data_IF_190256367513
#
_entry.id   IF_190256367513
#
_cell.length_a   1.000
_cell.length_b   1.000
_cell.length_c   1.000
_cell.angle_alpha   90.00
_cell.angle_beta   90.00
_cell.angle_gamma   90.00
#
_symmetry.space_group_name_H-M   'P 1'
#
loop_
_entity.id
_entity.type
_entity.pdbx_description
1 polymer ?
#
# COMPACT_ATOMS: atom_id res chain seq x y z
N UNK A 1 8.51 2.80 11.52
CA UNK A 1 8.09 4.06 10.67
C UNK A 1 6.04 4.32 11.74
N UNK A 2 6.03 5.78 12.10
CA UNK A 2 4.65 5.97 12.43
C UNK A 2 3.44 5.60 11.80
N UNK A 3 2.26 4.65 12.01
CA UNK A 3 1.28 4.41 11.57
C UNK A 3 0.02 5.21 10.99
N UNK A 4 0.01 5.25 9.97
CA UNK A 4 -1.18 6.45 9.43
C UNK A 4 -2.43 5.66 8.88
N UNK A 5 -3.43 6.75 9.07
CA UNK A 5 -4.40 6.55 8.44
C UNK A 5 -4.96 8.06 7.75
N UNK A 6 -6.22 7.18 5.95
CA UNK A 6 -6.52 8.49 5.69
C UNK A 6 -7.53 8.02 5.24
N UNK A 7 -8.79 8.89 5.08
CA UNK A 7 -10.06 8.67 4.37
C UNK A 7 -10.73 9.44 3.34
N UNK A 8 -9.39 10.35 3.13
CA UNK A 8 -9.56 11.49 1.82
C UNK A 8 -8.90 10.71 0.71
N UNK A 9 -10.04 10.23 -0.73
CA UNK A 9 -9.27 9.59 -1.37
C UNK A 9 -8.50 10.16 -2.40
N UNK A 10 -8.54 11.86 -2.42
CA UNK A 10 -7.49 12.25 -3.10
C UNK A 10 -6.11 12.38 -2.48
N UNK A 11 -6.45 12.12 -1.06
CA UNK A 11 -4.56 12.72 -0.60
C UNK A 11 -4.30 10.97 -0.45
N UNK A 12 -5.18 10.09 -0.44
CA UNK A 12 -4.79 8.45 -0.54
C UNK A 12 -4.03 8.27 -1.79
N UNK A 13 -4.68 8.69 -2.98
CA UNK A 13 -3.41 8.19 -4.32
C UNK A 13 -2.58 9.38 -4.32
N UNK A 14 -2.56 10.24 -4.29
CA UNK A 14 -1.26 11.43 -3.93
C UNK A 14 -0.17 10.54 -2.76
N UNK A 15 -0.82 9.56 -1.69
CA UNK A 15 -0.07 8.67 -0.85
C UNK A 15 0.75 7.81 -1.71
N UNK A 16 0.09 7.00 -2.03
CA UNK A 16 0.26 5.45 -2.69
C UNK A 16 1.07 5.91 -4.00
N UNK A 17 0.52 7.07 -4.85
CA UNK A 17 1.74 7.44 -5.89
C UNK A 17 3.10 7.62 -5.33
N UNK A 18 3.43 7.77 -4.26
CA UNK A 18 4.85 8.53 -3.95
C UNK A 18 5.31 6.73 -3.24
N UNK A 19 4.50 5.88 -2.85
CA UNK A 19 5.15 4.73 -2.48
C UNK A 19 5.54 3.65 -3.52
N UNK A 20 6.96 3.29 -3.35
CA UNK A 20 7.80 2.57 -4.10
C UNK A 20 7.72 1.38 -3.13
N UNK A 21 7.70 0.61 -3.70
CA UNK A 21 7.88 -1.14 -2.96
C UNK A 21 9.28 -1.73 -3.56
N UNK A 22 10.50 -2.06 -3.13
CA UNK A 22 11.54 -2.67 -4.04
C UNK A 22 11.49 -4.53 -2.91
N UNK A 23 12.73 -4.65 -3.34
CA UNK A 23 12.90 -6.00 -2.68
C UNK A 23 12.37 -7.65 -3.36
N UNK A 24 12.15 -8.65 -2.55
CA UNK A 24 11.88 -9.94 -2.62
C UNK A 24 10.39 -9.85 -2.73
N UNK A 25 9.61 -10.51 -3.86
CA UNK A 25 8.40 -10.76 -3.92
C UNK A 25 7.49 -9.70 -4.62
N UNK A 26 6.55 -8.81 -4.25
CA UNK A 26 5.51 -7.81 -4.75
C UNK A 26 6.64 -6.52 -4.51
N UNK A 27 6.88 -6.24 -6.29
CA UNK A 27 7.65 -5.13 -6.47
C UNK A 27 6.72 -4.07 -6.99
N UNK A 28 6.68 -3.02 -6.91
CA UNK A 28 6.20 -2.30 -7.84
C UNK A 28 6.76 -0.55 -7.94
N UNK A 29 6.80 0.49 -8.29
CA UNK A 29 7.45 1.72 -7.66
C UNK A 29 6.45 3.12 -8.16
N UNK A 30 5.07 2.07 -8.32
CA UNK A 30 3.64 3.06 -7.85
C UNK A 30 2.80 2.56 -7.00
N UNK A 31 2.42 2.20 -6.21
CA UNK A 31 1.66 1.60 -5.10
C UNK A 31 -0.09 1.57 -5.74
N UNK A 32 -0.21 2.63 -6.19
CA UNK A 32 -1.54 3.55 -6.59
C UNK A 32 -1.70 2.59 -8.13
N UNK A 33 -0.67 2.41 -8.78
CA UNK A 33 -1.30 1.80 -10.02
C UNK A 33 -1.78 0.12 -9.91
N UNK A 34 -0.94 -0.76 -8.86
CA UNK A 34 -1.38 -1.80 -8.12
C UNK A 34 -2.89 -1.97 -7.49
N UNK A 35 -2.88 -0.72 -6.94
CA UNK A 35 -4.36 -0.51 -6.82
C UNK A 35 -5.59 -0.35 -7.70
N UNK A 36 -5.34 0.08 -8.48
CA UNK A 36 -6.27 0.32 -9.73
C UNK A 36 -6.28 -1.14 -10.58
N UNK A 37 -5.12 -2.02 -10.15
CA UNK A 37 -5.04 -2.96 -11.10
C UNK A 37 -5.91 -3.97 -10.53
N UNK A 38 -5.83 -3.59 -8.93
CA UNK A 38 -6.95 -4.49 -7.78
C UNK A 38 -8.54 -4.15 -8.25
N UNK A 39 -8.70 -3.25 -8.68
CA UNK A 39 -10.16 -2.25 -9.12
C UNK A 39 -10.15 -1.82 -7.52
N UNK A 40 -9.34 -0.97 -7.24
CA UNK A 40 -9.85 -0.35 -6.05
C UNK A 40 -9.47 1.11 -7.40
N UNK A 41 -10.46 1.60 -7.85
CA UNK A 41 -10.27 3.15 -8.70
C UNK A 41 -10.40 4.40 -7.95
N UNK A 42 -10.98 4.11 -6.65
CA UNK A 42 -11.11 5.69 -5.93
C UNK A 42 -10.65 5.20 -3.95
N UNK A 43 -10.05 4.55 -3.68
CA UNK A 43 -10.21 4.75 -2.35
C UNK A 43 -10.56 4.77 -1.49
N UNK A 44 -11.57 4.61 -0.66
CA UNK A 44 -11.81 6.07 0.30
C UNK A 44 -11.17 5.85 1.71
N UNK A 45 -10.23 4.58 1.92
CA UNK A 45 -10.00 4.41 3.00
C UNK A 45 -8.44 3.70 2.79
N UNK A 46 -7.33 3.98 3.70
CA UNK A 46 -5.78 3.67 3.81
C UNK A 46 -5.26 3.13 4.74
N UNK A 47 -5.05 2.57 5.41
CA UNK A 47 -3.89 2.31 6.54
C UNK A 47 -2.78 1.94 6.54
N UNK A 48 -1.63 2.75 7.02
CA UNK A 48 -0.37 1.84 6.40
C UNK A 48 0.44 1.85 7.69
N UNK A 49 1.46 0.50 8.21
CA UNK A 49 1.83 0.57 9.32
C UNK A 49 2.93 -0.24 9.20
N UNK A 50 3.78 -0.18 10.24
CA UNK A 50 5.54 -1.10 10.18
C UNK A 50 6.38 -0.24 9.58
N UNK A 51 7.08 -1.04 9.54
CA UNK A 51 8.38 -0.61 8.93
C UNK A 51 9.33 -1.67 8.14
N UNK A 52 9.62 -0.71 6.61
CA UNK A 52 9.98 -1.54 6.06
C UNK A 52 11.44 -1.10 5.15
N UNK A 53 12.30 -1.57 5.55
CA UNK A 53 13.77 -1.27 5.12
C UNK A 53 13.62 -1.58 3.55
N UNK A 54 13.28 -2.23 2.83
CA UNK A 54 12.60 -2.36 1.01
C UNK A 54 11.29 -1.52 0.84
N UNK A 55 10.95 -0.78 0.96
CA UNK A 55 9.84 0.34 1.02
C UNK A 55 10.30 1.93 1.43
N UNK A 56 10.04 2.74 -0.12
CA UNK A 56 10.07 3.63 -0.13
C UNK A 56 8.80 4.84 -0.06
N UNK A 57 9.10 5.65 0.61
CA UNK A 57 8.03 7.20 0.03
C UNK A 57 8.71 7.60 0.13
N UNK A 58 8.06 8.57 -1.30
CA UNK A 58 8.73 10.31 -1.71
C UNK A 58 10.30 10.01 -2.12
N UNK A 59 11.14 8.85 -1.86
CA UNK A 59 12.55 8.64 -2.18
C UNK A 59 12.86 8.57 -1.28
N UNK A 60 12.09 8.25 0.09
CA UNK A 60 13.06 8.20 1.61
C UNK A 60 13.05 6.74 2.36
N UNK A 61 13.60 5.95 2.25
CA UNK A 61 13.43 4.52 3.12
C UNK A 61 14.25 4.95 4.78
N UNK A 62 13.56 4.02 5.43
CA UNK A 62 12.36 2.96 5.55
C UNK A 62 10.70 3.76 5.26
N UNK A 63 10.34 2.55 4.75
CA UNK A 63 8.55 2.88 4.72
C UNK A 63 8.00 2.04 5.46
N UNK A 64 6.56 2.04 5.24
CA UNK A 64 5.75 1.34 6.07
C UNK A 64 5.77 0.01 5.24
N UNK A 65 5.88 -0.73 6.11
CA UNK A 65 6.00 -2.58 5.27
C UNK A 65 4.16 -2.98 4.96
N UNK A 66 3.81 -2.64 6.00
CA UNK A 66 1.76 -3.00 5.06
C UNK A 66 1.21 -1.81 5.02
N UNK A 67 0.37 -1.95 4.05
CA UNK A 67 -0.14 -1.12 3.32
C UNK A 67 -1.82 -1.77 3.55
N UNK A 68 -2.90 -0.78 3.68
CA UNK A 68 -4.80 -1.71 4.15
C UNK A 68 -5.49 -0.86 3.24
N UNK A 69 -5.92 -0.78 1.70
CA UNK A 69 -6.96 -0.24 0.74
C UNK A 69 -8.00 -0.90 1.18
N UNK A 70 -9.28 -0.06 1.28
CA UNK A 70 -10.49 -0.47 1.27
C UNK A 70 -10.69 0.85 -0.08
N UNK A 71 -11.71 -0.12 -0.85
CA UNK A 71 -12.86 1.30 -1.49
C UNK A 71 -14.56 -0.10 -1.25
N UNK A 72 -15.41 0.66 -0.48
CA UNK A 72 -16.65 0.37 -0.20
C UNK A 72 -16.63 -1.08 0.23
N UNK A 73 -17.10 -2.37 -0.36
CA UNK A 73 -16.68 -3.46 -0.01
C UNK A 73 -15.42 -4.22 -1.01
N UNK A 74 -14.44 -3.54 -1.48
CA UNK A 74 -13.09 -3.86 -1.70
C UNK A 74 -12.17 -3.84 -1.05
N UNK A 75 -11.46 -4.92 -0.68
CA UNK A 75 -10.33 -4.52 -0.09
C UNK A 75 -9.01 -4.95 -0.47
N UNK A 76 -8.04 -3.87 -0.81
CA UNK A 76 -6.78 -4.62 -0.62
C UNK A 76 -5.28 -4.38 0.16
N UNK A 77 -4.59 -5.37 0.45
CA UNK A 77 -3.64 -5.22 1.61
C UNK A 77 -2.62 -5.69 1.04
N UNK A 78 -1.25 -5.06 1.22
CA UNK A 78 -0.43 -5.55 0.44
C UNK A 78 0.39 -5.75 2.30
N UNK A 79 1.29 -7.18 2.47
CA UNK A 79 1.88 -7.38 3.56
C UNK A 79 3.40 -7.34 2.63
N UNK A 80 4.36 -6.24 3.57
CA UNK A 80 5.88 -6.43 3.26
C UNK A 80 5.93 -6.99 4.93
N UNK A 81 7.89 -7.31 4.70
CA UNK A 81 8.14 -7.84 6.49
C UNK A 81 10.03 -7.70 6.22
N UNK A 82 10.70 -7.26 6.73
CA UNK A 82 12.46 -7.63 6.45
C UNK A 82 12.77 -9.48 6.10
N UNK A 83 12.90 -9.35 5.05
CA UNK A 83 13.89 -10.94 4.33
C UNK A 83 12.48 -11.62 4.52
N UNK A 84 11.24 -11.61 4.11
CA UNK A 84 10.50 -12.05 3.76
C UNK A 84 9.93 -11.25 2.15
N UNK A 85 9.00 -12.58 1.37
CA UNK A 85 8.74 -12.25 0.09
C UNK A 85 7.33 -11.36 0.34
N UNK A 86 7.09 -10.02 -0.14
CA UNK A 86 6.18 -9.07 0.51
C UNK A 86 5.34 -10.02 -0.66
N UNK A 87 4.00 -10.33 0.21
CA UNK A 87 2.48 -10.30 -0.48
C UNK A 87 1.45 -9.64 -0.43
N UNK A 88 0.85 -9.60 -1.67
CA UNK A 88 -0.53 -8.73 -1.75
C UNK A 88 -1.72 -9.47 -1.49
N UNK A 89 -3.33 -9.45 -0.56
CA UNK A 89 -4.04 -9.99 -0.56
C UNK A 89 -5.80 -8.40 -1.19
N UNK A 90 -6.13 -9.46 -1.46
CA UNK A 90 -7.49 -8.95 -2.41
C UNK A 90 -8.94 -9.84 -1.69
N UNK A 91 -9.37 -9.10 -1.31
CA UNK A 91 -10.75 -9.22 -0.83
C UNK A 91 -11.60 -8.46 -1.45
N UNK A 92 -13.18 -9.40 -1.53
CA UNK A 92 -14.12 -8.14 -1.69
C UNK A 92 -15.38 -9.00 -0.74
N UNK A 93 -15.96 -8.38 0.09
CA UNK A 93 -16.97 -8.62 1.13
C UNK A 93 -18.14 -8.53 0.73
N UNK A 94 -18.63 -10.03 0.81
CA UNK A 94 -20.04 -10.09 0.02
C UNK A 94 -21.33 -8.98 0.70
#
# INVERSE_FOLDING_TARGET
>A
MKPIEMCDPAKIEVFLSKIQLQGRGFTTDCLLLDAYDAGLDYPDYLTAEGEDPDASYDGKSPAWAKYHMRQGKRVYMVYGEAGKDRRTHYTETP
#
